data_IF_267747381710
#
_entry.id   IF_267747381710
#
_cell.length_a   1.000
_cell.length_b   1.000
_cell.length_c   1.000
_cell.angle_alpha   90.00
_cell.angle_beta   90.00
_cell.angle_gamma   90.00
#
_symmetry.space_group_name_H-M   'P 1'
#
loop_
_entity.id
_entity.type
_entity.pdbx_description
1 polymer ?
#
# COMPACT_ATOMS: atom_id res chain seq x y z
N UNK A 1 34.20 32.51 2.73
CA UNK A 1 34.53 31.97 0.95
C UNK A 1 34.38 30.20 1.28
N UNK A 2 34.87 29.63 2.13
CA UNK A 2 34.65 28.73 1.86
C UNK A 2 33.51 27.84 2.62
N UNK A 3 33.36 28.67 3.33
CA UNK A 3 31.53 28.43 3.83
C UNK A 3 30.58 28.63 2.67
N UNK A 4 30.58 29.65 1.93
CA UNK A 4 29.61 28.99 1.01
C UNK A 4 29.50 28.16 -0.05
N UNK A 5 31.14 27.78 -0.29
CA UNK A 5 31.67 26.43 -1.24
C UNK A 5 30.88 25.26 -0.54
N UNK A 6 31.15 25.32 0.51
CA UNK A 6 30.74 24.06 1.25
C UNK A 6 29.29 23.94 1.41
N UNK A 7 28.10 25.07 1.51
CA UNK A 7 26.97 25.16 1.18
C UNK A 7 26.41 25.06 -0.09
N UNK A 8 27.34 25.24 -1.31
CA UNK A 8 26.86 24.82 -2.88
C UNK A 8 27.42 23.12 -2.75
N UNK A 9 28.44 23.00 -2.14
CA UNK A 9 28.84 21.49 -2.28
C UNK A 9 27.46 20.47 -1.23
N UNK A 10 26.96 21.06 -0.48
CA UNK A 10 26.18 20.14 0.84
C UNK A 10 24.98 20.32 -0.29
N UNK A 11 24.35 20.63 -1.21
CA UNK A 11 23.15 20.81 -2.05
C UNK A 11 23.37 19.56 -3.03
N UNK A 12 24.34 18.68 -2.75
CA UNK A 12 24.94 17.76 -3.77
C UNK A 12 24.77 16.48 -2.46
N UNK A 13 24.17 16.61 -1.72
CA UNK A 13 24.25 14.81 -0.33
C UNK A 13 23.17 14.46 -0.78
N UNK A 14 23.46 13.42 -1.86
CA UNK A 14 22.05 12.66 -1.60
C UNK A 14 22.15 11.72 -0.40
N UNK A 15 21.51 11.43 0.13
CA UNK A 15 20.37 10.12 1.02
C UNK A 15 20.31 8.98 0.79
N UNK A 16 21.19 8.05 0.76
CA UNK A 16 20.91 6.96 0.32
C UNK A 16 21.12 5.82 1.88
N UNK A 17 19.65 4.97 1.33
CA UNK A 17 19.81 3.79 2.02
C UNK A 17 18.98 2.81 1.75
N UNK A 18 19.41 1.96 1.98
CA UNK A 18 19.24 0.17 1.69
C UNK A 18 20.66 -0.53 1.46
N UNK A 19 20.53 -2.13 1.23
CA UNK A 19 21.31 -3.18 1.80
C UNK A 19 22.58 -2.66 1.29
N UNK A 20 22.68 -1.89 -0.44
CA UNK A 20 23.88 -1.47 -0.99
C UNK A 20 24.55 -0.45 -0.53
N UNK A 21 24.02 0.03 0.34
CA UNK A 21 24.74 1.10 1.25
C UNK A 21 25.64 0.47 2.74
N UNK A 22 25.33 -0.74 3.00
CA UNK A 22 25.86 -1.44 3.82
C UNK A 22 26.43 -3.16 3.57
N UNK A 23 26.64 -3.68 2.53
CA UNK A 23 27.16 -4.42 1.51
C UNK A 23 27.62 -3.64 0.06
N UNK A 24 28.79 -4.23 -0.01
CA UNK A 24 29.58 -4.04 -1.61
C UNK A 24 28.60 -5.05 -2.70
N UNK A 25 28.16 -4.17 -4.17
CA UNK A 25 27.25 -4.37 -4.55
C UNK A 25 28.02 -5.76 -5.42
N UNK A 26 29.74 -6.00 -5.47
CA UNK A 26 30.26 -7.16 -6.14
C UNK A 26 30.43 -8.10 -5.32
N UNK A 27 29.65 -7.93 -4.22
CA UNK A 27 29.89 -9.16 -3.00
C UNK A 27 29.17 -10.42 -3.73
N UNK A 28 28.91 -11.43 -3.33
CA UNK A 28 28.79 -12.46 -3.59
C UNK A 28 26.72 -12.44 -2.89
N UNK A 29 27.16 -11.95 -1.35
CA UNK A 29 26.03 -11.59 -0.65
C UNK A 29 25.52 -10.85 -1.52
N UNK A 30 25.61 -9.86 -1.81
CA UNK A 30 24.56 -8.85 -2.46
C UNK A 30 24.10 -9.25 -3.69
N UNK A 31 24.75 -9.56 -4.31
CA UNK A 31 24.10 -10.54 -5.62
C UNK A 31 23.23 -11.66 -5.41
N UNK A 32 23.50 -12.43 -3.97
CA UNK A 32 22.53 -13.34 -4.37
C UNK A 32 21.49 -13.12 -3.71
N UNK A 33 21.25 -12.02 -2.36
CA UNK A 33 19.83 -11.30 -1.59
C UNK A 33 19.46 -10.44 -2.90
N UNK A 34 20.07 -9.70 -3.77
CA UNK A 34 19.18 -9.10 -4.44
C UNK A 34 18.66 -9.57 -5.38
N UNK A 35 19.57 -10.35 -6.21
CA UNK A 35 18.85 -11.10 -7.14
C UNK A 35 18.39 -12.54 -6.92
N UNK A 36 18.88 -13.27 -5.88
CA UNK A 36 17.85 -14.35 -5.71
C UNK A 36 16.58 -14.78 -4.22
N UNK A 37 16.38 -13.16 -3.76
CA UNK A 37 15.35 -12.83 -2.90
C UNK A 37 15.07 -11.62 -3.08
N UNK A 38 15.78 -10.83 -3.10
CA UNK A 38 14.81 -8.99 -3.13
C UNK A 38 13.78 -9.15 -4.35
N UNK A 39 14.48 -9.39 -5.88
CA UNK A 39 13.73 -9.37 -6.81
C UNK A 39 12.21 -10.46 -6.94
N UNK A 40 12.47 -11.34 -6.84
CA UNK A 40 11.65 -12.86 -7.05
C UNK A 40 10.27 -12.76 -5.66
N UNK A 41 11.22 -12.48 -4.55
CA UNK A 41 10.27 -12.45 -3.51
C UNK A 41 9.73 -11.50 -2.27
N UNK A 42 11.09 -10.28 -2.01
CA UNK A 42 10.30 -9.30 -1.41
C UNK A 42 9.24 -8.48 -1.93
N UNK A 43 8.36 -8.53 -1.20
CA UNK A 43 7.29 -7.43 -1.14
C UNK A 43 7.61 -6.28 -0.44
N UNK A 44 7.65 -4.77 -0.82
CA UNK A 44 7.37 -4.07 -0.15
C UNK A 44 6.02 -3.37 0.24
N UNK A 45 5.45 -2.60 0.94
CA UNK A 45 3.94 -2.70 1.16
C UNK A 45 3.60 -0.53 1.53
N UNK A 46 2.69 0.40 0.93
CA UNK A 46 2.90 1.11 1.15
C UNK A 46 1.38 1.47 1.68
N UNK A 47 1.30 1.71 2.98
CA UNK A 47 -0.04 1.96 4.07
C UNK A 47 -0.52 3.14 3.64
N UNK A 48 -1.84 3.64 3.15
CA UNK A 48 -2.61 4.26 3.10
C UNK A 48 -3.69 4.58 4.13
N UNK A 49 -3.53 5.22 5.28
CA UNK A 49 -5.07 5.18 6.06
C UNK A 49 -5.51 6.62 5.60
N UNK A 50 -6.89 6.04 5.59
CA UNK A 50 -8.37 7.12 5.61
C UNK A 50 -8.59 7.14 6.76
N UNK A 51 -8.92 8.44 7.17
CA UNK A 51 -9.69 9.37 7.65
C UNK A 51 -11.03 9.96 7.63
N UNK A 52 -12.47 9.53 8.19
CA UNK A 52 -13.59 10.02 8.57
C UNK A 52 -14.56 10.21 9.48
N UNK A 53 -15.28 10.27 9.53
CA UNK A 53 -16.40 10.64 10.47
C UNK A 53 -17.06 8.76 10.50
N UNK A 54 -17.38 8.20 9.47
CA UNK A 54 -17.88 6.68 10.06
C UNK A 54 -17.02 5.97 8.30
N UNK A 55 -16.21 5.50 8.98
CA UNK A 55 -15.48 4.57 7.56
C UNK A 55 -16.05 3.06 7.32
N UNK A 56 -16.96 2.81 7.92
CA UNK A 56 -18.08 1.83 7.87
C UNK A 56 -18.93 2.25 7.13
N UNK A 57 -19.27 2.88 5.85
CA UNK A 57 -20.56 3.31 5.32
C UNK A 57 -20.40 2.64 3.77
N UNK A 58 -21.24 2.85 3.06
CA UNK A 58 -21.12 2.43 1.48
C UNK A 58 -20.99 3.60 1.12
N UNK A 59 -20.96 4.21 0.75
CA UNK A 59 -20.00 5.53 0.50
C UNK A 59 -18.32 5.55 0.22
N UNK A 60 -17.98 4.93 1.56
CA UNK A 60 -16.45 5.05 1.76
C UNK A 60 -16.01 3.54 1.45
N UNK A 61 -16.49 2.75 1.89
CA UNK A 61 -16.50 1.16 1.39
C UNK A 61 -15.84 1.09 -0.90
N UNK A 62 -17.12 1.74 -1.23
CA UNK A 62 -17.40 1.91 -2.27
C UNK A 62 -16.29 3.02 -2.94
N UNK A 63 -15.61 4.14 -2.24
CA UNK A 63 -14.50 4.45 -2.21
C UNK A 63 -13.12 4.00 -2.26
N UNK A 64 -13.04 3.23 -1.66
CA UNK A 64 -11.78 1.95 -1.23
C UNK A 64 -12.19 0.89 -2.24
N UNK A 65 -13.03 0.85 -2.65
CA UNK A 65 -13.05 -0.33 -4.02
C UNK A 65 -12.50 0.35 -4.98
N UNK A 66 -13.22 1.53 -5.38
CA UNK A 66 -12.33 2.43 -6.69
C UNK A 66 -10.95 2.42 -6.53
N UNK A 67 -10.22 3.15 -5.46
CA UNK A 67 -8.82 3.04 -5.27
C UNK A 67 -8.35 1.84 -5.14
N UNK A 68 -8.49 0.73 -4.57
CA UNK A 68 -7.68 -0.48 -4.85
C UNK A 68 -8.08 -0.84 -6.44
N UNK A 69 -9.13 -0.71 -7.84
CA UNK A 69 -8.88 -1.13 -8.61
C UNK A 69 -8.03 -0.07 -9.23
N UNK A 70 -8.27 1.39 -9.18
CA UNK A 70 -7.09 2.38 -9.75
C UNK A 70 -6.00 1.68 -9.80
N UNK A 71 -5.72 1.22 -8.30
CA UNK A 71 -4.42 1.46 -7.91
C UNK A 71 -3.83 0.19 -8.52
N UNK A 72 -4.36 -0.90 -8.64
CA UNK A 72 -4.33 -2.46 -9.26
C UNK A 72 -3.38 -1.92 -10.98
N UNK A 73 -4.11 -0.79 -11.59
CA UNK A 73 -3.90 -0.55 -12.64
C UNK A 73 -2.34 0.31 -12.50
N UNK A 74 -1.95 0.69 -11.49
CA UNK A 74 -0.45 1.10 -11.75
C UNK A 74 0.96 0.12 -11.68
N UNK A 75 1.69 0.72 -12.76
CA UNK A 75 2.28 -0.37 -13.20
C UNK A 75 3.54 -0.37 -11.59
N UNK A 76 4.13 -1.62 -11.41
CA UNK A 76 4.45 -2.20 -10.13
C UNK A 76 3.60 -2.85 -8.67
N UNK A 77 2.48 -2.59 -8.48
CA UNK A 77 1.74 -2.73 -7.75
C UNK A 77 1.17 -4.04 -7.92
N UNK A 78 1.28 -5.15 -7.35
CA UNK A 78 1.36 -6.31 -7.10
C UNK A 78 -0.39 -6.72 -6.57
N UNK A 79 -0.55 -6.32 -5.32
CA UNK A 79 -1.51 -6.38 -4.47
C UNK A 79 -2.47 -4.95 -3.87
N UNK A 80 -3.65 -5.01 -3.44
CA UNK A 80 -4.33 -4.26 -3.16
C UNK A 80 -5.37 -4.29 -2.43
N UNK A 81 -5.12 -4.50 -0.69
CA UNK A 81 -6.33 -4.86 0.35
C UNK A 81 -6.41 -3.87 1.00
N UNK A 82 -7.82 -3.48 1.18
CA UNK A 82 -9.03 -2.99 1.41
C UNK A 82 -9.66 -3.45 2.62
N UNK A 83 -10.45 -2.96 4.20
CA UNK A 83 -11.67 -3.46 4.45
C UNK A 83 -12.44 -3.40 3.16
N UNK A 84 -12.65 -3.21 1.96
CA UNK A 84 -14.17 -2.88 0.82
C UNK A 84 -13.27 -4.33 0.15
N UNK A 85 -12.34 -4.60 -0.18
CA UNK A 85 -11.36 -6.08 -0.66
C UNK A 85 -12.23 -7.46 0.11
N UNK A 86 -12.30 -7.20 1.72
CA UNK A 86 -12.65 -8.41 2.41
C UNK A 86 -13.88 -8.15 2.31
N UNK A 87 -14.94 -7.24 2.30
CA UNK A 87 -16.67 -7.33 2.34
C UNK A 87 -16.56 -7.84 1.17
N UNK A 88 -16.26 -7.45 -0.29
CA UNK A 88 -16.29 -8.65 -1.37
C UNK A 88 -16.53 -9.71 -1.21
N UNK A 89 -15.04 -10.02 -0.83
CA UNK A 89 -14.69 -11.52 -0.79
C UNK A 89 -16.02 -12.08 0.34
N UNK A 90 -16.36 -11.32 1.27
CA UNK A 90 -17.14 -12.24 2.18
C UNK A 90 -18.91 -12.30 1.84
N UNK A 91 -18.94 -11.44 0.60
CA UNK A 91 -20.50 -11.02 0.18
C UNK A 91 -20.57 -12.25 -0.82
N UNK A 92 -19.00 -12.25 -1.35
CA UNK A 92 -19.27 -13.38 -2.75
C UNK A 92 -19.51 -14.86 -1.67
N UNK A 93 -19.11 -15.36 -0.60
CA UNK A 93 -19.25 -16.52 -0.25
C UNK A 93 -20.60 -16.01 0.62
N UNK A 94 -21.32 -15.26 0.49
CA UNK A 94 -22.21 -15.32 1.17
C UNK A 94 -23.66 -15.48 0.22
N UNK A 95 -23.81 -14.18 -0.85
CA UNK A 95 -24.45 -14.23 -1.82
C UNK A 95 -24.19 -14.47 -2.96
N UNK A 96 -23.09 -14.53 -2.84
CA UNK A 96 -22.41 -15.16 -4.80
C UNK A 96 -22.61 -13.89 -5.40
N UNK A 97 -22.21 -12.69 -4.78
CA UNK A 97 -21.92 -11.25 -5.54
C UNK A 97 -20.52 -10.46 -4.99
N UNK A 98 -19.66 -10.59 -5.57
CA UNK A 98 -18.30 -10.17 -5.20
C UNK A 98 -18.44 -8.68 -5.60
N UNK A 99 -19.05 -7.85 -4.50
CA UNK A 99 -19.50 -6.29 -5.23
C UNK A 99 -20.10 -5.69 -3.45
N UNK A 100 -19.20 -4.69 -3.24
CA UNK A 100 -19.70 -3.68 -1.92
C UNK A 100 -21.18 -4.08 -1.80
N UNK A 101 -21.59 -4.43 -0.57
CA UNK A 101 -23.22 -4.39 -0.07
C UNK A 101 -23.53 -2.79 -0.52
N UNK A 102 -24.72 -2.42 -0.94
CA UNK A 102 -25.43 -1.29 -1.34
C UNK A 102 -25.96 -0.52 -0.16
N UNK A 103 -25.53 -0.96 1.06
CA UNK A 103 -26.72 -0.26 2.65
C UNK A 103 -25.43 -0.54 3.60
N UNK A 104 -25.25 0.74 4.26
CA UNK A 104 -24.10 0.81 5.42
C UNK A 104 -24.23 -0.28 6.41
N UNK A 105 -25.57 -0.72 6.47
CA UNK A 105 -26.39 -1.80 7.47
C UNK A 105 -25.84 -2.93 7.25
N UNK A 106 -26.06 -3.58 5.82
CA UNK A 106 -25.51 -4.54 5.81
C UNK A 106 -23.91 -4.73 6.11
N UNK A 107 -23.23 -3.68 5.54
CA UNK A 107 -21.83 -3.44 5.81
C UNK A 107 -21.33 -3.73 6.97
N UNK A 108 -22.17 -3.07 7.75
CA UNK A 108 -21.91 -2.98 9.83
C UNK A 108 -21.88 -4.52 10.05
N UNK A 109 -22.92 -5.29 9.44
CA UNK A 109 -23.23 -6.48 9.68
C UNK A 109 -22.37 -7.27 9.52
N UNK A 110 -21.86 -7.00 8.12
CA UNK A 110 -20.13 -7.79 7.65
C UNK A 110 -19.09 -7.46 8.81
N UNK A 111 -19.11 -6.51 8.96
CA UNK A 111 -17.95 -6.51 10.05
C UNK A 111 -17.65 -6.33 11.24
N UNK A 112 -18.94 -7.15 11.70
CA UNK A 112 -19.43 -7.28 13.24
C UNK A 112 -19.47 -8.42 13.25
N UNK A 113 -20.05 -9.28 12.30
CA UNK A 113 -20.12 -11.12 11.99
C UNK A 113 -18.74 -11.27 11.46
N UNK A 114 -17.67 -10.83 11.72
CA UNK A 114 -16.32 -11.54 10.99
C UNK A 114 -15.38 -9.98 11.25
N UNK A 115 -15.30 -9.54 12.67
CA UNK A 115 -13.99 -8.82 13.04
C UNK A 115 -12.50 -9.07 13.09
N UNK A 116 -12.73 -10.82 12.89
CA UNK A 116 -10.95 -11.07 12.92
C UNK A 116 -10.71 -10.52 11.35
N UNK A 117 -11.21 -10.50 10.09
CA UNK A 117 -10.91 -10.39 9.13
C UNK A 117 -10.47 -8.80 8.63
N UNK A 118 -10.87 -8.03 9.95
CA UNK A 118 -11.04 -6.35 9.41
C UNK A 118 -10.09 -5.89 11.10
N UNK A 119 -9.51 -6.76 11.89
CA UNK A 119 -8.88 -6.00 12.64
C UNK A 119 -7.05 -5.35 12.26
N UNK A 120 -6.69 -5.68 11.19
CA UNK A 120 -5.68 -5.26 11.21
C UNK A 120 -5.84 -4.13 10.07
N UNK A 121 -7.52 -3.39 9.47
CA UNK A 121 -7.55 -2.80 8.46
C UNK A 121 -8.68 -1.51 8.83
N UNK A 122 -9.21 -1.92 10.05
CA UNK A 122 -9.85 -1.10 10.45
C UNK A 122 -9.69 -0.99 11.83
N UNK A 123 -9.15 0.26 12.17
CA UNK A 123 -8.18 0.42 13.31
C UNK A 123 -9.46 0.83 14.39
N UNK A 124 -10.27 2.18 14.01
CA UNK A 124 -11.19 2.38 14.54
C UNK A 124 -12.68 2.70 13.78
N UNK A 125 -13.60 2.98 14.17
CA UNK A 125 -15.23 4.04 13.09
C UNK A 125 -14.35 5.36 12.56
N UNK A 126 -13.04 5.34 12.63
CA UNK A 126 -13.11 6.70 12.02
C UNK A 126 -11.27 6.56 10.91
N UNK A 127 -10.88 5.54 11.23
CA UNK A 127 -9.60 5.21 10.78
C UNK A 127 -9.85 3.97 10.28
N UNK A 128 -9.62 3.52 8.72
CA UNK A 128 -9.21 2.36 8.32
C UNK A 128 -7.77 2.57 7.38
N UNK A 129 -7.31 1.30 7.26
CA UNK A 129 -6.15 1.12 6.10
C UNK A 129 -6.82 0.58 4.91
N UNK A 130 -5.56 0.77 3.94
CA UNK A 130 -5.76 0.20 2.51
C UNK A 130 -4.20 -0.19 2.23
N UNK A 131 -3.81 -1.24 2.29
CA UNK A 131 -2.53 -1.48 2.02
C UNK A 131 -2.46 -1.81 0.26
N UNK A 132 -0.83 -1.29 -0.43
CA UNK A 132 -0.72 -1.58 -1.70
C UNK A 132 0.75 -2.33 -1.31
N UNK A 133 0.36 -3.50 -1.99
CA UNK A 133 1.97 -3.96 -1.93
C UNK A 133 2.35 -3.91 -3.15
N UNK A 134 3.66 -3.95 -3.36
CA UNK A 134 4.84 -3.45 -4.53
C UNK A 134 5.80 -4.88 -4.78
N UNK A 135 6.03 -4.35 -6.21
CA UNK A 135 7.45 -5.15 -6.08
C UNK A 135 8.64 -5.10 -5.57
N UNK A 136 8.83 -5.78 -4.38
CA UNK A 136 10.57 -5.44 -3.17
C UNK A 136 11.74 -4.69 -4.45
N UNK A 137 11.80 -5.22 -5.75
CA UNK A 137 12.86 -4.87 -6.46
C UNK A 137 12.11 -3.62 -6.87
N UNK A 138 11.49 -2.25 -6.73
CA UNK A 138 10.66 -1.03 -6.69
C UNK A 138 12.05 -0.40 -6.11
N UNK A 139 12.55 0.57 -7.14
CA UNK A 139 13.19 1.93 -6.76
C UNK A 139 12.43 3.10 -5.96
N UNK A 140 13.45 4.16 -5.62
CA UNK A 140 12.29 4.77 -4.65
C UNK A 140 12.21 5.70 -5.53
N UNK A 141 12.65 5.85 -6.71
CA UNK A 141 11.55 7.04 -8.25
C UNK A 141 10.02 5.84 -8.23
N UNK A 142 10.07 4.49 -8.59
CA UNK A 142 9.02 3.68 -8.87
C UNK A 142 8.20 3.78 -7.67
N UNK A 143 8.36 4.14 -6.46
CA UNK A 143 7.73 4.34 -5.39
C UNK A 143 6.99 5.35 -5.68
N UNK A 144 7.79 6.25 -5.32
CA UNK A 144 7.55 8.17 -5.66
C UNK A 144 6.54 8.42 -6.90
N UNK A 145 6.58 7.86 -8.41
CA UNK A 145 5.97 7.60 -9.32
C UNK A 145 4.65 6.53 -9.16
N UNK A 146 4.54 5.65 -8.54
CA UNK A 146 3.09 5.33 -7.73
C UNK A 146 2.55 5.86 -6.93
N UNK A 147 3.02 6.48 -5.79
CA UNK A 147 2.22 6.78 -5.00
C UNK A 147 1.59 8.93 -5.63
N UNK A 148 2.74 9.14 -6.56
CA UNK A 148 1.78 10.45 -7.47
C UNK A 148 0.76 9.52 -8.50
N UNK A 149 0.80 8.36 -9.13
CA UNK A 149 -0.24 8.35 -9.86
C UNK A 149 -1.63 7.89 -8.62
N UNK A 150 -1.34 6.85 -7.47
CA UNK A 150 -2.50 6.85 -6.29
C UNK A 150 -3.22 7.73 -6.33
N UNK A 151 -2.51 9.16 -6.07
CA UNK A 151 -2.87 10.74 -5.29
C UNK A 151 -3.55 10.90 -6.31
N UNK A 152 -3.82 11.08 -7.71
CA UNK A 152 -4.35 11.64 -9.12
C UNK A 152 -5.53 10.74 -9.57
N UNK A 153 -5.69 9.56 -8.85
CA UNK A 153 -7.01 8.49 -8.96
C UNK A 153 -7.95 9.11 -8.36
#
# INVERSE_FOLDING_TARGET
>A
MLIILSLQGAQYIEMASGTETQVSKDSQLYKDYDHLFMKPFSTESIILMVEGNDVGTEAIMEAADRLEQQSLLVPGVTEVSSPASIIKQINYAVSGRSQVPDSDREIREIIEDYPEYFESLIIDNTHMLTVIQIEGSSTDQQKEDILNNIKIA
#
